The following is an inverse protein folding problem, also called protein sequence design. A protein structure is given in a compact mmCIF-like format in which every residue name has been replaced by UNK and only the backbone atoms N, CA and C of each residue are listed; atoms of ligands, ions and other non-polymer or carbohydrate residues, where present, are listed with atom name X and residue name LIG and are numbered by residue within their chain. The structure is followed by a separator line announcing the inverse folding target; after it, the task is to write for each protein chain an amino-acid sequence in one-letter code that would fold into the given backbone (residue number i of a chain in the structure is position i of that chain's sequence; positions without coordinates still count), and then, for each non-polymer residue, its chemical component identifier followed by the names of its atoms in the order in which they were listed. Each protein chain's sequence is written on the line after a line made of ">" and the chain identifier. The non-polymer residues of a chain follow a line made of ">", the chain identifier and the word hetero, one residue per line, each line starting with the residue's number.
data_IF_879766304317
#
_entry.id   IF_879766304317
#
_cell.length_a   1.000
_cell.length_b   1.000
_cell.length_c   1.000
_cell.angle_alpha   90.00
_cell.angle_beta   90.00
_cell.angle_gamma   90.00
#
_symmetry.space_group_name_H-M   'P 1'
#
loop_
_entity.id
_entity.type
_entity.pdbx_description
1 polymer ?
#
# COMPACT_ATOMS: atom_id res chain seq x y z
N UNK A 1 8.66 7.44 1.56
CA UNK A 1 7.12 7.34 1.87
C UNK A 1 6.28 5.92 2.62
N UNK A 2 5.77 6.27 3.50
CA UNK A 2 4.86 4.86 4.55
C UNK A 2 3.70 5.37 4.39
N UNK A 3 2.56 4.73 3.90
CA UNK A 3 1.15 4.57 3.54
C UNK A 3 0.99 3.80 4.42
N UNK A 4 -0.74 3.66 4.94
CA UNK A 4 -1.34 2.35 4.96
C UNK A 4 -2.65 2.88 4.62
N UNK A 5 -3.87 1.71 4.94
CA UNK A 5 -5.32 1.92 5.40
C UNK A 5 -5.65 2.70 3.21
N UNK A 6 -5.41 2.55 2.55
CA UNK A 6 -5.48 3.04 1.00
C UNK A 6 -6.91 2.53 0.68
N UNK A 7 -7.22 1.47 0.86
CA UNK A 7 -9.21 0.54 0.59
C UNK A 7 -9.36 0.92 -0.58
N UNK A 8 -8.45 1.23 -1.87
CA UNK A 8 -9.42 1.16 -2.60
C UNK A 8 -9.67 2.31 -3.16
N UNK A 9 -8.93 3.36 -2.57
CA UNK A 9 -9.41 4.95 -3.03
C UNK A 9 -8.24 5.22 -3.61
N UNK A 10 -8.65 5.33 -5.29
CA UNK A 10 -7.21 6.15 -5.69
C UNK A 10 -7.55 7.53 -6.06
N UNK A 11 -8.24 8.66 -5.71
CA UNK A 11 -8.14 9.82 -5.19
C UNK A 11 -6.82 9.85 -4.12
N UNK A 12 -7.11 9.21 -2.95
CA UNK A 12 -6.15 9.31 -1.85
C UNK A 12 -5.12 8.66 -1.95
N UNK A 13 -4.62 7.78 -3.39
CA UNK A 13 -3.46 7.33 -3.68
C UNK A 13 -2.58 8.27 -3.98
N UNK A 14 -3.25 9.00 -5.38
CA UNK A 14 -2.76 9.73 -6.49
C UNK A 14 -2.41 11.26 -5.61
N UNK A 15 -3.01 11.61 -4.42
CA UNK A 15 -2.77 12.84 -3.80
C UNK A 15 -1.28 12.47 -2.95
N UNK A 16 -1.55 10.92 -2.55
CA UNK A 16 0.10 10.61 -2.14
C UNK A 16 1.59 10.57 -2.96
N UNK A 17 0.99 9.97 -4.02
CA UNK A 17 1.73 9.94 -4.86
C UNK A 17 2.43 11.14 -5.60
N UNK A 18 1.19 12.22 -5.57
CA UNK A 18 1.90 13.46 -6.03
C UNK A 18 3.13 13.72 -4.97
N UNK A 19 2.75 13.85 -3.93
CA UNK A 19 3.72 13.84 -2.56
C UNK A 19 4.95 13.29 -2.68
N UNK A 20 4.92 11.67 -3.30
CA UNK A 20 5.82 10.86 -3.25
C UNK A 20 6.97 11.91 -4.56
N UNK A 21 6.64 12.02 -5.53
CA UNK A 21 6.96 12.59 -6.83
C UNK A 21 7.52 14.32 -6.35
N UNK A 22 7.14 15.14 -5.19
CA UNK A 22 7.55 15.94 -4.99
C UNK A 22 8.75 16.40 -4.23
N UNK A 23 8.69 15.10 -3.48
CA UNK A 23 9.67 14.77 -1.99
C UNK A 23 10.79 13.94 -2.85
N UNK A 24 10.76 13.20 -3.99
CA UNK A 24 11.47 12.62 -4.50
C UNK A 24 12.00 11.49 -3.58
N UNK A 25 10.83 10.56 -3.22
CA UNK A 25 11.15 9.52 -2.51
C UNK A 25 11.30 8.07 -3.26
N UNK A 26 12.49 7.70 -2.80
CA UNK A 26 12.68 6.03 -3.84
C UNK A 26 12.00 5.16 -3.09
N UNK A 27 11.28 4.87 -2.23
CA UNK A 27 10.81 3.43 -1.52
C UNK A 27 9.43 4.00 -1.40
N UNK A 28 8.34 3.46 -1.76
CA UNK A 28 6.83 2.90 -0.88
C UNK A 28 6.58 2.42 -0.60
N UNK A 29 6.23 2.74 1.54
CA UNK A 29 6.07 1.28 2.18
C UNK A 29 4.37 1.17 2.53
N UNK A 30 4.28 0.22 2.42
CA UNK A 30 2.29 0.20 2.31
C UNK A 30 2.18 -0.73 3.46
N UNK A 31 1.72 -0.14 4.30
CA UNK A 31 1.39 -0.95 6.08
C UNK A 31 -0.14 -1.90 5.73
N UNK A 32 -0.33 -2.08 4.62
CA UNK A 32 -1.91 -2.77 4.59
C UNK A 32 -2.85 -2.12 4.16
N UNK A 33 -3.98 -2.60 3.62
CA UNK A 33 -5.21 -2.30 3.40
C UNK A 33 -5.68 -1.51 2.32
N UNK A 34 -4.70 -2.27 1.35
CA UNK A 34 -4.79 -1.48 -0.21
C UNK A 34 -6.01 -1.55 -0.79
N UNK A 35 -6.60 -2.85 -1.42
CA UNK A 35 -8.11 -2.52 -2.08
C UNK A 35 -9.03 -2.86 -1.81
N UNK A 36 -9.29 -3.59 -0.69
CA UNK A 36 -10.29 -3.58 0.16
C UNK A 36 -10.23 -2.35 1.70
N UNK A 37 -11.99 -1.75 1.14
CA UNK A 37 -11.73 -1.22 2.80
C UNK A 37 -12.70 -1.70 3.80
N UNK A 38 -13.37 -3.14 3.68
CA UNK A 38 -13.59 -3.66 4.35
C UNK A 38 -15.26 -3.37 5.07
N UNK A 39 -15.92 -4.33 5.99
CA UNK A 39 -17.44 -4.50 6.05
C UNK A 39 -17.80 -2.98 7.13
N UNK A 40 -16.78 -2.94 7.93
CA UNK A 40 -16.36 -1.38 9.04
C UNK A 40 -16.12 -0.48 8.70
N UNK A 41 -16.25 -0.61 7.75
CA UNK A 41 -15.37 0.74 6.92
C UNK A 41 -16.50 1.97 5.97
N UNK A 42 -16.81 3.09 5.66
CA UNK A 42 -17.72 3.50 4.90
C UNK A 42 -17.07 3.40 3.49
N UNK A 43 -18.09 3.43 2.53
CA UNK A 43 -17.61 3.53 1.24
C UNK A 43 -16.11 4.79 1.38
N UNK A 44 -15.16 4.60 0.78
CA UNK A 44 -14.21 5.53 0.38
C UNK A 44 -14.69 6.53 -0.30
N UNK A 45 -14.17 7.89 -0.72
CA UNK A 45 -13.70 8.93 -1.66
C UNK A 45 -12.86 8.37 -2.54
N UNK A 46 -13.39 8.04 -3.94
CA UNK A 46 -12.97 7.59 -4.89
C UNK A 46 -12.39 6.34 -5.04
N UNK A 47 -13.58 5.13 -4.35
CA UNK A 47 -13.28 4.09 -4.66
C UNK A 47 -13.49 3.42 -6.29
N UNK A 48 -11.84 2.81 -6.64
CA UNK A 48 -11.38 2.32 -7.95
C UNK A 48 -10.38 1.16 -7.41
N UNK A 49 -10.73 0.01 -6.79
CA UNK A 49 -9.83 -0.62 -6.21
C UNK A 49 -8.87 -0.78 -7.25
N UNK A 50 -9.49 -1.16 -9.04
CA UNK A 50 -8.56 -1.60 -9.98
C UNK A 50 -7.59 -0.44 -10.35
N UNK A 51 -8.57 0.58 -10.54
CA UNK A 51 -7.27 1.83 -10.56
C UNK A 51 -5.94 1.82 -9.60
N UNK A 52 -6.10 1.83 -8.32
CA UNK A 52 -5.25 1.62 -7.26
C UNK A 52 -4.60 0.77 -7.55
N UNK A 53 -4.48 -0.97 -8.01
CA UNK A 53 -3.81 -1.56 -8.44
C UNK A 53 -2.76 -0.95 -9.60
N UNK A 54 -3.38 -0.51 -10.97
CA UNK A 54 -2.44 -0.04 -12.25
C UNK A 54 -1.33 0.87 -11.70
N UNK A 55 -2.24 1.70 -10.59
CA UNK A 55 -1.00 2.50 -10.35
C UNK A 55 0.36 2.03 -9.55
N UNK A 56 -0.35 1.23 -8.84
CA UNK A 56 1.07 0.69 -7.74
C UNK A 56 1.96 -0.40 -8.67
N UNK A 57 1.36 -1.31 -9.00
CA UNK A 57 1.87 -2.10 -10.02
C UNK A 57 3.14 -1.42 -11.53
N UNK A 58 2.96 0.06 -11.71
CA UNK A 58 3.75 0.68 -12.19
C UNK A 58 5.01 1.03 -11.58
N UNK A 59 4.82 0.94 -10.32
CA UNK A 59 5.87 0.95 -9.78
C UNK A 59 6.08 0.06 -8.20
N UNK A 60 5.65 -0.98 -8.54
CA UNK A 60 6.15 -2.32 -8.18
C UNK A 60 7.18 -2.68 -7.65
N UNK A 61 8.71 -2.38 -8.37
CA UNK A 61 9.84 -2.65 -7.56
C UNK A 61 10.55 -1.47 -7.31
N UNK A 62 9.50 -0.48 -6.75
CA UNK A 62 9.73 0.16 -5.28
C UNK A 62 8.92 0.29 -4.14
N UNK A 63 8.45 -1.06 -4.20
CA UNK A 63 7.30 -1.29 -3.36
C UNK A 63 7.81 -2.01 -1.96
N UNK A 64 7.27 -1.98 -0.72
CA UNK A 64 7.32 -3.06 -0.56
C UNK A 64 6.21 -3.15 0.69
N UNK A 65 5.37 -4.19 1.38
CA UNK A 65 3.86 -3.94 1.26
C UNK A 65 3.55 -5.31 2.51
N UNK A 66 2.81 -5.17 3.67
CA UNK A 66 3.23 -5.94 4.68
C UNK A 66 0.83 -5.74 4.31
N UNK A 67 0.98 -7.42 4.97
CA UNK A 67 -0.62 -7.55 4.99
C UNK A 67 -1.47 -6.47 6.44
N UNK A 68 -2.61 -5.84 6.08
CA UNK A 68 -3.74 -5.65 6.76
C UNK A 68 -4.75 -6.54 6.63
N UNK A 69 -5.74 -6.16 7.74
CA UNK A 69 -6.67 -6.99 8.06
C UNK A 69 -7.95 -7.03 6.92
N UNK A 70 -7.85 -6.09 6.20
CA UNK A 70 -8.76 -6.08 4.75
C UNK A 70 -8.03 -6.92 3.75
N UNK A 71 -6.65 -7.03 3.51
CA UNK A 71 -6.18 -8.02 2.16
C UNK A 71 -6.06 -9.20 1.99
N UNK A 72 -6.66 -9.29 1.04
CA UNK A 72 -6.92 -11.04 0.76
C UNK A 72 -6.15 -12.27 -0.28
N UNK A 73 -6.60 -13.09 -0.18
CA UNK A 73 -5.43 -13.70 -1.59
C UNK A 73 -5.74 -12.96 -3.08
N UNK A 74 -7.20 -12.99 -2.68
CA UNK A 74 -7.59 -12.60 -4.17
C UNK A 74 -6.80 -10.72 -4.55
N UNK A 75 -6.73 -10.52 -3.76
CA UNK A 75 -6.14 -9.18 -3.82
C UNK A 75 -4.65 -9.14 -4.09
N UNK A 76 -4.10 -10.29 -3.91
CA UNK A 76 -1.94 -10.48 -4.17
C UNK A 76 -2.43 -10.97 -6.03
N UNK A 77 -3.23 -11.29 -6.17
CA UNK A 77 -3.10 -11.82 -7.54
C UNK A 77 -3.18 -10.77 -8.37
N UNK A 78 -3.95 -9.40 -7.85
CA UNK A 78 -3.88 -8.24 -9.01
C UNK A 78 -2.61 -7.66 -8.82
N UNK A 79 -2.09 -7.37 -7.62
CA UNK A 79 -0.80 -7.02 -7.12
C UNK A 79 0.39 -7.80 -7.80
N UNK A 80 1.61 -6.94 -8.33
CA UNK A 80 2.26 -7.52 -8.68
C UNK A 80 3.71 -7.66 -8.16
N UNK A 81 3.44 -7.19 -6.42
CA UNK A 81 4.51 -7.34 -5.25
C UNK A 81 3.68 -7.62 -4.11
N UNK A 82 4.68 -8.76 -3.41
CA UNK A 82 4.14 -9.68 -2.36
C UNK A 82 3.36 -8.38 -1.14
N UNK A 83 2.23 -8.81 -1.01
CA UNK A 83 1.26 -8.26 0.58
C UNK A 83 0.91 -9.20 1.50
N UNK A 84 1.78 -10.12 1.48
CA UNK A 84 0.78 -11.40 2.60
C UNK A 84 1.60 -11.57 3.73
N UNK A 85 2.64 -10.83 4.25
CA UNK A 85 3.59 -10.88 5.20
C UNK A 85 3.17 -10.45 5.96
N UNK A 86 2.57 -10.56 7.29
CA UNK A 86 2.22 -10.02 8.70
C UNK A 86 3.38 -8.99 9.39
N UNK A 87 4.12 -8.80 8.81
CA UNK A 87 5.67 -8.03 9.44
C UNK A 87 6.78 -8.42 8.44
N UNK A 88 7.28 -7.28 8.55
CA UNK A 88 8.91 -7.41 8.20
C UNK A 88 9.37 -6.39 8.40
N UNK A 89 10.95 -6.57 8.23
CA UNK A 89 12.03 -5.63 8.37
C UNK A 89 13.21 -4.72 7.68
N UNK A 90 13.05 -3.91 8.01
CA UNK A 90 13.41 -2.80 6.93
C UNK A 90 14.97 -2.67 7.84
N UNK A 91 16.06 -2.53 6.63
CA UNK A 91 17.39 -2.33 7.41
C UNK A 91 17.43 -0.99 6.37
N UNK A 92 17.72 -0.17 7.06
CA UNK A 92 18.08 1.29 6.14
C UNK A 92 18.99 2.20 6.89
N UNK A 93 20.31 2.70 6.42
CA UNK A 93 21.10 3.03 7.42
C UNK A 93 21.61 2.80 8.31
N UNK A 94 21.62 1.47 8.39
CA UNK A 94 22.04 0.97 9.68
C UNK A 94 20.58 0.68 10.85
N UNK A 95 19.72 1.05 10.88
CA UNK A 95 18.43 1.46 11.38
C UNK A 95 17.71 0.17 11.27
N UNK A 96 16.97 -0.76 12.14
CA UNK A 96 16.36 -1.65 11.81
C UNK A 96 14.65 -0.97 12.41
N UNK A 97 13.62 -1.37 11.50
CA UNK A 97 12.32 -0.53 11.10
C UNK A 97 11.59 -1.77 11.23
N UNK A 98 11.03 -2.07 12.14
CA UNK A 98 9.74 -3.08 12.02
C UNK A 98 8.59 -3.03 11.80
N UNK A 99 7.84 -3.30 10.57
CA UNK A 99 7.27 -2.84 9.74
C UNK A 99 5.93 -3.76 9.98
N UNK A 100 4.43 -2.93 10.68
CA UNK A 100 3.33 -3.75 11.19
C UNK A 100 2.22 -3.18 10.68
N UNK A 101 1.01 -3.86 10.56
CA UNK A 101 -0.35 -3.44 10.12
C UNK A 101 -0.68 -2.62 11.58
N UNK A 102 -0.68 -4.09 12.72
CA UNK A 102 -0.77 -3.42 14.20
C UNK A 102 -1.57 -4.86 14.79
#
# INVERSE_FOLDING_TARGET
>A
MILSDIHGSVTRLRRALDIYKKQACDMLIILGDILNYGPRNAIPEGLDAKAVAEELNKMAGNIIAIRGNCDSEVDQMLLHFPIMSTYTLLVDEGRRIFLTHG
#
